data_IF_975815950336
#
_entry.id   IF_975815950336
#
_cell.length_a   1.000
_cell.length_b   1.000
_cell.length_c   1.000
_cell.angle_alpha   90.00
_cell.angle_beta   90.00
_cell.angle_gamma   90.00
#
_symmetry.space_group_name_H-M   'P 1'
#
loop_
_entity.id
_entity.type
_entity.pdbx_description
1 polymer ?
#
# COMPACT_ATOMS: atom_id res chain seq x y z
N UNK A 1 -6.51 7.73 1.01
CA UNK A 1 -5.36 7.02 0.90
C UNK A 1 -4.13 7.44 1.13
N UNK A 2 -3.62 7.10 1.92
CA UNK A 2 -1.67 7.94 1.88
C UNK A 2 -0.46 7.25 2.14
N UNK A 3 0.10 7.22 1.05
CA UNK A 3 1.29 6.29 0.79
C UNK A 3 2.56 7.13 1.35
N UNK A 4 2.98 6.60 2.50
CA UNK A 4 3.99 7.03 3.19
C UNK A 4 5.34 6.15 2.54
N UNK A 5 6.60 6.63 2.33
CA UNK A 5 7.32 6.13 0.79
C UNK A 5 9.18 5.94 2.05
N UNK A 6 9.25 5.19 2.20
CA UNK A 6 10.19 4.69 3.14
C UNK A 6 11.56 4.74 2.04
N UNK A 7 12.46 5.39 2.25
CA UNK A 7 13.18 5.90 1.33
C UNK A 7 14.47 6.03 2.34
N UNK A 8 14.94 4.65 2.33
CA UNK A 8 16.40 4.40 3.18
C UNK A 8 17.86 4.54 2.44
N UNK A 9 18.27 6.18 1.68
CA UNK A 9 19.05 6.52 0.86
C UNK A 9 18.79 8.58 0.16
N UNK A 10 19.79 8.28 -0.84
CA UNK A 10 20.20 9.49 -1.65
C UNK A 10 18.49 9.64 -2.20
N UNK A 11 17.93 10.52 -2.23
CA UNK A 11 16.94 10.91 -2.98
C UNK A 11 17.21 11.12 -4.47
N UNK A 12 17.76 10.08 -5.36
CA UNK A 12 17.81 10.37 -6.61
C UNK A 12 16.59 10.40 -7.46
N UNK A 13 16.77 11.31 -8.70
CA UNK A 13 15.27 11.78 -9.71
C UNK A 13 14.90 10.08 -10.15
N UNK A 14 15.23 9.39 -10.08
CA UNK A 14 15.22 7.89 -10.46
C UNK A 14 13.82 7.98 -9.39
N UNK A 15 13.83 7.82 -8.13
CA UNK A 15 13.33 7.16 -6.92
C UNK A 15 11.83 7.82 -7.39
N UNK A 16 11.82 9.11 -7.55
CA UNK A 16 10.43 10.23 -7.93
C UNK A 16 9.53 9.69 -9.11
N UNK A 17 10.38 8.72 -10.00
CA UNK A 17 9.64 8.37 -10.85
C UNK A 17 9.31 7.19 -10.73
N UNK A 18 9.70 5.93 -10.11
CA UNK A 18 9.42 4.84 -9.02
C UNK A 18 8.70 4.94 -8.26
N UNK A 19 8.19 6.25 -7.40
CA UNK A 19 7.18 6.41 -6.92
C UNK A 19 6.03 6.21 -7.43
N UNK A 20 6.17 7.25 -8.07
CA UNK A 20 4.75 7.47 -8.54
C UNK A 20 4.43 6.16 -9.81
N UNK A 21 5.06 4.98 -10.11
CA UNK A 21 4.96 4.19 -11.42
C UNK A 21 4.68 3.26 -10.29
N UNK A 22 4.99 2.68 -8.83
CA UNK A 22 4.48 2.29 -8.01
C UNK A 22 2.98 2.44 -7.62
N UNK A 23 2.87 3.90 -7.09
CA UNK A 23 1.84 4.23 -6.90
C UNK A 23 0.81 4.56 -7.42
N UNK A 24 1.04 4.46 -8.89
CA UNK A 24 -0.17 3.81 -10.32
C UNK A 24 -0.75 2.73 -9.96
N UNK A 25 0.87 1.65 -9.71
CA UNK A 25 -0.08 0.23 -9.37
C UNK A 25 -0.36 -0.24 -8.61
N UNK A 26 -0.01 0.07 -7.28
CA UNK A 26 -1.15 0.00 -6.01
C UNK A 26 -1.60 0.34 -5.43
N UNK A 27 -1.74 1.85 -5.91
CA UNK A 27 -3.74 2.32 -5.60
C UNK A 27 -4.86 1.53 -6.31
N UNK A 28 -4.47 0.93 -7.56
CA UNK A 28 -5.77 0.34 -8.19
C UNK A 28 -6.17 -1.19 -7.16
N UNK A 29 -5.00 -1.33 -7.29
CA UNK A 29 -4.51 -2.84 -6.30
C UNK A 29 -5.17 -2.74 -4.93
N UNK A 30 -4.98 -1.81 -3.87
CA UNK A 30 -5.24 -1.54 -2.94
C UNK A 30 -6.40 -1.63 -2.95
N UNK A 31 -6.91 -0.38 -4.03
CA UNK A 31 -8.32 -0.16 -3.56
C UNK A 31 -9.62 -0.99 -4.10
N UNK A 32 -9.24 -2.15 -4.66
CA UNK A 32 -9.97 -3.34 -5.24
C UNK A 32 -9.83 -4.49 -3.82
N UNK A 33 -8.65 -4.78 -3.14
CA UNK A 33 -8.88 -5.33 -1.83
C UNK A 33 -9.67 -4.88 -0.88
N UNK A 34 -9.24 -3.51 -0.69
CA UNK A 34 -10.43 -2.84 0.37
C UNK A 34 -11.63 -2.73 -0.07
N UNK A 35 -12.39 -2.55 -0.96
CA UNK A 35 -13.22 -2.57 -1.66
C UNK A 35 -14.05 -4.36 -1.37
N UNK A 36 -12.87 -5.20 -1.68
CA UNK A 36 -13.44 -6.69 -1.47
C UNK A 36 -13.60 -7.26 0.04
N UNK A 37 -12.89 -6.70 0.74
CA UNK A 37 -12.82 -6.88 2.29
C UNK A 37 -14.14 -5.86 3.19
N UNK A 38 -13.84 -4.47 3.01
CA UNK A 38 -15.00 -3.47 3.33
C UNK A 38 -15.61 -2.76 2.79
N UNK A 39 -16.28 -3.11 2.02
CA UNK A 39 -17.33 -3.05 1.06
C UNK A 39 -18.63 -2.09 2.39
N UNK A 40 -18.73 -2.67 2.53
CA UNK A 40 -20.25 -2.62 3.56
C UNK A 40 -19.63 -1.29 4.81
N UNK A 41 -18.45 -1.54 5.37
CA UNK A 41 -18.13 -0.95 6.07
C UNK A 41 -17.15 0.50 6.24
N UNK A 42 -17.03 0.69 4.89
CA UNK A 42 -16.56 2.06 4.84
C UNK A 42 -17.59 3.10 4.85
N UNK A 43 -17.89 3.70 5.74
CA UNK A 43 -18.88 4.82 6.21
C UNK A 43 -18.85 6.11 5.38
N UNK A 44 -17.50 6.10 4.11
CA UNK A 44 -16.92 7.32 3.99
C UNK A 44 -16.00 6.85 2.77
N UNK A 45 -14.47 7.51 2.76
CA UNK A 45 -13.55 7.39 1.81
C UNK A 45 -12.09 6.65 2.63
N UNK A 46 -11.43 6.44 1.80
CA UNK A 46 -10.40 5.72 1.70
C UNK A 46 -9.00 6.45 2.74
N UNK A 47 -9.23 7.80 2.99
CA UNK A 47 -8.96 8.50 3.37
C UNK A 47 -8.46 8.13 4.84
N UNK A 48 -9.31 7.75 5.38
CA UNK A 48 -8.23 7.05 6.83
C UNK A 48 -7.25 5.77 6.47
N UNK A 49 -7.10 5.47 5.42
CA UNK A 49 -5.95 4.25 5.48
C UNK A 49 -4.47 4.91 5.14
N UNK A 50 -3.32 4.24 5.18
CA UNK A 50 -1.73 4.87 5.40
C UNK A 50 -1.52 3.78 5.03
N UNK A 51 -0.58 3.88 4.01
CA UNK A 51 0.20 2.29 3.75
C UNK A 51 1.84 2.83 3.71
N UNK A 52 2.76 2.05 4.34
CA UNK A 52 4.43 2.61 4.37
C UNK A 52 4.62 1.33 3.23
N UNK A 53 5.44 2.10 2.30
CA UNK A 53 6.05 1.57 0.63
C UNK A 53 7.43 1.86 1.36
N UNK A 54 7.83 0.51 1.25
CA UNK A 54 9.69 0.73 1.17
C UNK A 54 10.01 -0.27 -0.60
N UNK A 55 10.66 0.77 -1.35
CA UNK A 55 10.71 0.58 -2.39
C UNK A 55 11.99 -0.08 -2.58
N UNK A 56 13.11 -0.01 -1.38
CA UNK A 56 14.15 -0.89 -1.42
C UNK A 56 14.26 -2.10 -1.29
N UNK A 57 13.17 -2.82 -0.23
CA UNK A 57 13.14 -4.07 0.05
C UNK A 57 11.70 -4.44 -0.98
N UNK A 58 10.88 -3.41 -1.69
CA UNK A 58 9.98 -4.04 -2.61
C UNK A 58 8.50 -4.64 -1.75
N UNK A 59 8.90 -3.53 -0.72
CA UNK A 59 7.58 -4.09 0.64
C UNK A 59 6.71 -2.88 0.80
N UNK A 60 5.13 -3.13 0.70
CA UNK A 60 4.26 -2.70 1.37
C UNK A 60 3.60 -3.43 2.62
N UNK A 61 3.16 -2.29 3.53
CA UNK A 61 2.53 -2.98 4.53
C UNK A 61 1.56 -2.11 5.12
N UNK A 62 0.54 -1.86 5.92
CA UNK A 62 -0.10 -0.82 6.56
C UNK A 62 0.47 -0.35 7.41
N UNK A 63 0.04 0.97 7.46
CA UNK A 63 0.17 1.90 8.54
C UNK A 63 -0.20 2.25 9.82
N UNK A 64 0.38 2.05 11.27
CA UNK A 64 -0.11 1.85 12.37
C UNK A 64 -1.07 3.43 12.28
N UNK A 65 -1.16 4.25 11.61
CA UNK A 65 -1.61 5.72 11.03
C UNK A 65 -3.22 5.33 10.94
N UNK A 66 -3.03 4.04 10.22
CA UNK A 66 -4.45 3.17 10.01
C UNK A 66 -5.20 2.92 11.25
N UNK A 67 -6.49 3.42 11.27
CA UNK A 67 -7.47 2.61 12.53
C UNK A 67 -7.29 1.12 12.40
N UNK A 68 -6.82 0.82 14.03
CA UNK A 68 -6.38 -0.66 14.39
C UNK A 68 -7.56 -1.64 13.85
N UNK A 69 -8.82 -1.50 14.42
CA UNK A 69 -9.69 -2.01 13.86
C UNK A 69 -10.06 -2.54 12.64
N UNK A 70 -9.88 -1.73 11.44
CA UNK A 70 -9.47 -2.08 10.36
C UNK A 70 -8.26 -3.35 10.11
N UNK A 71 -6.82 -2.65 10.57
CA UNK A 71 -5.66 -3.14 10.39
C UNK A 71 -5.58 -4.66 10.83
N UNK A 72 -6.32 -5.31 12.12
CA UNK A 72 -6.13 -6.42 12.58
C UNK A 72 -6.74 -7.59 11.59
N UNK A 73 -8.21 -7.12 10.59
CA UNK A 73 -8.76 -7.60 10.03
C UNK A 73 -8.51 -7.26 8.45
N UNK A 74 -7.71 -6.89 8.18
CA UNK A 74 -7.03 -7.17 6.80
C UNK A 74 -5.29 -6.98 6.79
N UNK A 75 -4.40 -7.07 7.82
CA UNK A 75 -3.32 -7.08 7.59
C UNK A 75 -2.73 -8.68 7.17
N UNK A 76 -2.89 -9.58 7.53
CA UNK A 76 -3.07 -11.15 7.25
C UNK A 76 -2.57 -11.51 5.50
N UNK A 77 -4.36 -10.18 5.08
CA UNK A 77 -4.59 -10.40 3.23
C UNK A 77 -3.92 -10.13 2.55
N UNK A 78 -3.91 -8.43 3.42
CA UNK A 78 -3.04 -7.79 2.71
C UNK A 78 -1.79 -7.70 1.86
N UNK A 79 -0.97 -8.81 3.47
CA UNK A 79 0.64 -9.33 3.18
C UNK A 79 0.17 -10.18 1.69
N UNK A 80 -0.50 -10.77 1.81
CA UNK A 80 -0.52 -12.00 0.99
C UNK A 80 -1.23 -11.92 0.05
N UNK A 81 -1.72 -10.71 -0.45
CA UNK A 81 -2.24 -10.41 -1.84
C UNK A 81 -1.50 -9.30 -2.19
N UNK A 82 -0.95 -8.16 -1.63
CA UNK A 82 0.00 -7.32 -1.88
C UNK A 82 1.36 -7.59 -2.25
N UNK A 83 1.58 -8.22 -0.74
CA UNK A 83 3.17 -8.24 -1.56
C UNK A 83 3.55 -9.88 -2.26
N UNK A 84 2.45 -10.68 -1.56
CA UNK A 84 3.02 -12.01 -2.28
C UNK A 84 2.35 -11.91 -3.78
N UNK A 85 1.93 -10.96 -3.96
CA UNK A 85 1.48 -11.00 -5.73
C UNK A 85 2.70 -10.14 -6.68
N UNK A 86 2.99 -10.59 -7.70
CA UNK A 86 4.17 -10.54 -8.45
C UNK A 86 4.48 -8.88 -8.33
N UNK A 87 3.85 -8.09 -7.80
CA UNK A 87 3.99 -6.73 -7.52
C UNK A 87 5.52 -6.01 -8.05
N UNK A 88 6.27 -6.77 -7.70
CA UNK A 88 8.01 -6.42 -7.89
C UNK A 88 8.62 -7.33 -9.12
N UNK A 89 7.94 -8.17 -9.91
CA UNK A 89 8.61 -9.25 -10.67
C UNK A 89 7.97 -9.01 -12.30
N UNK A 90 9.16 -7.83 -12.33
CA UNK A 90 9.05 -7.16 -13.61
C UNK A 90 10.77 -7.51 -14.05
N UNK A 91 11.00 -9.10 -14.20
CA UNK A 91 12.42 -9.17 -14.67
C UNK A 91 12.18 -9.22 -16.38
#
# INVERSE_FOLDING_TARGET
>A
MKFNWVINGDTTPSIKKICIDLEYRLRPRITQFLLSRLDNELYGDFSAFHFDVDIKNQWVWISEKTPHNYIDRIRDDFDKEINGSALFSAV
#
